data_IF_163323809277
#
_entry.id   IF_163323809277
#
_cell.length_a   1.000
_cell.length_b   1.000
_cell.length_c   1.000
_cell.angle_alpha   90.00
_cell.angle_beta   90.00
_cell.angle_gamma   90.00
#
_symmetry.space_group_name_H-M   'P 1'
#
loop_
_entity.id
_entity.type
_entity.pdbx_description
1 polymer ?
#
# COMPACT_ATOMS: atom_id res chain seq x y z
N UNK A 1 1.40 22.44 -4.27
CA UNK A 1 0.74 21.09 -5.49
C UNK A 1 0.65 20.24 -5.28
N UNK A 2 1.88 19.46 -4.31
CA UNK A 2 1.75 18.21 -3.53
C UNK A 2 0.64 17.88 -2.94
N UNK A 3 0.37 18.32 -1.78
CA UNK A 3 -0.79 18.18 -0.72
C UNK A 3 -2.19 17.46 -1.20
N UNK A 4 -2.48 18.63 -1.99
CA UNK A 4 -3.65 18.83 -3.16
C UNK A 4 -3.96 17.50 -3.74
N UNK A 5 -2.38 17.09 -4.71
CA UNK A 5 -2.44 15.92 -5.39
C UNK A 5 -2.46 14.70 -4.40
N UNK A 6 -2.42 14.79 -3.73
CA UNK A 6 -2.29 13.23 -2.47
C UNK A 6 -3.48 13.09 -1.69
N UNK A 7 -4.12 14.38 -1.21
CA UNK A 7 -5.41 14.24 -1.11
C UNK A 7 -6.57 13.62 -2.26
N UNK A 8 -6.26 13.90 -3.57
CA UNK A 8 -7.42 13.77 -4.52
C UNK A 8 -7.19 12.41 -4.48
N UNK A 9 -6.06 11.81 -4.34
CA UNK A 9 -5.99 9.55 -4.40
C UNK A 9 -6.76 9.44 -3.64
N UNK A 10 -7.52 9.36 -2.72
CA UNK A 10 -8.33 8.49 -1.95
C UNK A 10 -8.02 7.52 -1.49
N UNK A 11 -6.45 7.45 -0.91
CA UNK A 11 -6.27 5.96 -0.15
C UNK A 11 -6.81 5.43 0.92
N UNK A 12 -7.25 6.72 1.43
CA UNK A 12 -8.33 5.44 3.20
C UNK A 12 -9.48 5.16 2.25
N UNK A 13 -10.27 5.49 0.93
CA UNK A 13 -11.17 4.81 0.55
C UNK A 13 -10.68 3.53 -0.21
N UNK A 14 -9.76 3.61 -1.14
CA UNK A 14 -9.51 2.24 -1.50
C UNK A 14 -8.87 1.29 -0.65
N UNK A 15 -8.46 1.41 0.68
CA UNK A 15 -8.32 0.51 1.88
C UNK A 15 -9.58 0.07 2.12
N UNK A 16 -10.36 0.91 2.31
CA UNK A 16 -11.93 0.29 2.71
C UNK A 16 -12.57 -0.08 1.73
N UNK A 17 -12.25 0.10 0.71
CA UNK A 17 -13.13 -0.59 -0.40
C UNK A 17 -12.47 -2.19 -0.63
N UNK A 18 -11.09 -2.14 -0.64
CA UNK A 18 -10.32 -3.69 -0.46
C UNK A 18 -11.05 -4.18 0.83
N UNK A 19 -10.68 -4.23 1.88
CA UNK A 19 -11.33 -4.66 2.99
C UNK A 19 -12.66 -5.36 3.02
N UNK A 20 -13.65 -4.21 2.49
CA UNK A 20 -15.10 -4.78 2.89
C UNK A 20 -15.26 -5.93 1.38
N UNK A 21 -14.41 -5.33 0.43
CA UNK A 21 -14.98 -6.36 -0.89
C UNK A 21 -14.08 -7.84 -0.95
N UNK A 22 -13.00 -7.98 0.06
CA UNK A 22 -12.36 -9.23 -0.06
C UNK A 22 -12.99 -9.86 1.15
N UNK A 23 -13.60 -9.29 2.62
CA UNK A 23 -14.55 -10.11 3.32
C UNK A 23 -15.51 -10.43 2.70
N UNK A 24 -16.20 -9.77 1.80
CA UNK A 24 -17.58 -10.13 0.78
C UNK A 24 -17.40 -11.63 0.00
N UNK A 25 -15.98 -11.65 -0.18
CA UNK A 25 -15.10 -12.86 -1.34
C UNK A 25 -14.63 -13.68 -0.63
N UNK A 26 -14.26 -13.87 0.90
CA UNK A 26 -13.58 -14.92 1.95
C UNK A 26 -11.80 -14.62 1.21
N UNK A 27 -11.47 -13.71 0.72
CA UNK A 27 -10.13 -13.28 0.33
C UNK A 27 -9.28 -12.53 1.23
N UNK A 28 -8.33 -12.94 1.93
CA UNK A 28 -6.71 -12.42 2.63
C UNK A 28 -6.51 -11.07 2.07
N UNK A 29 -6.82 -9.89 3.04
CA UNK A 29 -5.93 -8.87 2.88
C UNK A 29 -4.69 -8.28 3.98
N UNK A 30 -3.69 -8.21 3.73
CA UNK A 30 -2.47 -8.01 4.11
C UNK A 30 -2.13 -7.19 3.97
N UNK A 31 -2.04 -6.17 4.79
CA UNK A 31 -1.45 -4.81 5.24
C UNK A 31 -0.02 -4.76 5.57
N UNK A 32 0.69 -3.96 4.65
CA UNK A 32 1.95 -3.61 4.74
C UNK A 32 2.12 -3.04 6.23
N UNK A 33 2.91 -3.30 6.87
CA UNK A 33 3.99 -1.47 7.27
C UNK A 33 3.88 -0.18 6.94
N UNK A 34 3.16 0.49 7.01
CA UNK A 34 3.51 1.79 6.74
C UNK A 34 4.84 2.28 6.43
N UNK A 35 5.99 2.01 7.31
CA UNK A 35 7.35 2.02 6.45
C UNK A 35 7.72 1.13 5.61
N UNK A 36 7.31 0.16 4.94
CA UNK A 36 7.81 -0.93 4.61
C UNK A 36 8.59 -0.72 3.57
N UNK A 37 9.65 -0.68 2.93
CA UNK A 37 10.72 0.02 2.15
C UNK A 37 10.11 -0.32 0.32
N UNK A 38 9.20 -0.98 0.13
CA UNK A 38 8.96 -1.87 -1.37
C UNK A 38 9.27 -0.82 -2.05
N UNK A 39 9.40 0.30 -2.06
CA UNK A 39 10.63 1.03 -3.40
C UNK A 39 11.92 0.67 -3.32
N UNK A 40 12.05 0.70 -2.18
CA UNK A 40 13.79 0.44 -2.01
C UNK A 40 14.13 -1.15 -1.77
N UNK A 41 13.22 -1.99 -1.60
CA UNK A 41 13.43 -3.66 -2.17
C UNK A 41 13.62 -4.37 -2.95
N UNK A 42 14.75 -4.72 -3.31
CA UNK A 42 14.84 -5.44 -4.42
C UNK A 42 14.27 -6.28 -4.44
N UNK A 43 13.59 -6.89 -5.48
CA UNK A 43 12.73 -7.86 -5.77
C UNK A 43 13.57 -9.47 -6.53
N UNK A 44 14.68 -9.16 -6.65
CA UNK A 44 15.63 -10.57 -6.97
C UNK A 44 16.47 -10.83 -5.79
N UNK A 45 16.89 -10.00 -5.07
CA UNK A 45 17.72 -10.52 -3.65
C UNK A 45 17.47 -9.58 -2.36
N UNK A 46 16.21 -9.05 -2.32
CA UNK A 46 15.81 -9.04 -1.14
C UNK A 46 16.86 -7.66 -0.48
N UNK A 47 17.99 -6.98 -1.22
CA UNK A 47 18.70 -5.35 -0.94
C UNK A 47 18.06 -4.85 -0.34
N UNK A 48 17.90 -4.15 0.79
CA UNK A 48 17.36 -2.36 0.63
C UNK A 48 18.30 -1.90 0.28
N UNK A 49 17.82 -0.48 -0.55
CA UNK A 49 18.53 0.43 -0.95
C UNK A 49 18.83 1.72 0.05
N UNK A 50 20.29 1.71 0.50
CA UNK A 50 20.68 2.71 1.64
C UNK A 50 20.50 4.11 1.26
N UNK A 51 20.16 4.78 1.43
CA UNK A 51 19.97 6.72 1.00
C UNK A 51 21.20 6.60 1.66
#
# INVERSE_FOLDING_TARGET
HLSKAVQQQGFYEFRRQMEYKSKWNNIQVIIADRFFPSSKLCSCCGKIKKI
#
